data_IF_418343348702
#
_entry.id   IF_418343348702
#
_cell.length_a   1.000
_cell.length_b   1.000
_cell.length_c   1.000
_cell.angle_alpha   90.00
_cell.angle_beta   90.00
_cell.angle_gamma   90.00
#
_symmetry.space_group_name_H-M   'P 1'
#
loop_
_entity.id
_entity.type
_entity.pdbx_description
1 polymer ?
#
# COMPACT_ATOMS: atom_id res chain seq x y z
N UNK A 1 -27.42 -9.37 -10.65
CA UNK A 1 -27.87 -8.51 -10.06
C UNK A 1 -28.68 -9.40 -8.93
N UNK A 2 -27.74 -9.73 -7.61
CA UNK A 2 -27.92 -10.81 -7.09
C UNK A 2 -28.78 -10.70 -5.72
N UNK A 3 -29.08 -11.41 -5.37
CA UNK A 3 -30.52 -12.49 -4.21
C UNK A 3 -29.43 -11.04 -2.71
N UNK A 4 -28.26 -11.19 -2.74
CA UNK A 4 -27.54 -11.39 -1.77
C UNK A 4 -27.83 -9.58 -1.50
N UNK A 5 -27.70 -8.58 -2.44
CA UNK A 5 -27.77 -7.31 -1.95
C UNK A 5 -29.07 -7.11 -1.05
N UNK A 6 -30.65 -7.51 -1.96
CA UNK A 6 -31.83 -7.36 -1.29
C UNK A 6 -31.98 -7.98 -0.10
N UNK A 7 -31.18 -8.88 0.46
CA UNK A 7 -31.11 -9.56 1.77
C UNK A 7 -30.77 -8.51 2.81
N UNK A 8 -29.58 -8.03 2.48
CA UNK A 8 -28.61 -7.15 3.30
C UNK A 8 -29.54 -5.76 3.14
N UNK A 9 -30.06 -5.41 2.14
CA UNK A 9 -30.94 -4.30 2.23
C UNK A 9 -32.25 -4.42 3.11
N UNK A 10 -32.84 -5.49 3.48
CA UNK A 10 -34.08 -5.85 4.22
C UNK A 10 -33.53 -6.20 6.00
N UNK A 11 -32.11 -6.01 6.11
CA UNK A 11 -32.30 -5.93 7.49
C UNK A 11 -31.38 -4.96 8.38
N UNK A 12 -31.43 -3.90 7.05
CA UNK A 12 -31.09 -2.43 8.08
C UNK A 12 -32.57 -1.50 8.00
N UNK A 13 -33.54 -2.28 7.51
CA UNK A 13 -35.17 -1.47 7.55
C UNK A 13 -36.00 -1.53 8.71
N UNK A 14 -35.10 -2.89 9.65
CA UNK A 14 -35.80 -3.04 10.84
C UNK A 14 -35.23 -2.10 11.69
N UNK A 15 -34.39 -1.07 12.15
CA UNK A 15 -33.97 -0.80 13.35
C UNK A 15 -33.97 1.10 13.13
N UNK A 16 -34.37 1.64 12.28
CA UNK A 16 -34.65 3.14 12.64
C UNK A 16 -36.36 3.36 12.61
N UNK A 17 -36.67 3.54 13.49
CA UNK A 17 -37.78 4.05 14.08
C UNK A 17 -38.24 5.52 14.11
N UNK A 18 -39.53 6.33 13.63
CA UNK A 18 -39.39 7.32 12.98
C UNK A 18 -39.40 8.83 13.76
N UNK A 19 -38.38 9.46 13.28
CA UNK A 19 -38.80 10.61 13.52
C UNK A 19 -38.61 11.57 12.68
N UNK A 20 -39.45 12.77 12.55
CA UNK A 20 -39.50 13.89 11.87
C UNK A 20 -38.91 14.50 10.65
N UNK A 21 -40.04 15.17 9.90
CA UNK A 21 -39.78 15.73 8.47
C UNK A 21 -38.95 16.67 8.55
N UNK A 22 -38.18 17.33 8.10
CA UNK A 22 -38.17 18.10 6.99
C UNK A 22 -36.90 18.34 6.25
N UNK A 23 -37.61 18.27 4.57
CA UNK A 23 -37.01 18.98 3.20
C UNK A 23 -36.21 17.30 2.80
N UNK A 24 -37.16 16.43 1.98
CA UNK A 24 -36.45 15.89 0.82
C UNK A 24 -36.16 16.73 -0.37
N UNK A 25 -34.87 16.69 -1.06
CA UNK A 25 -34.46 16.45 -2.39
C UNK A 25 -33.75 14.90 -2.33
N UNK A 26 -34.77 14.18 -2.82
CA UNK A 26 -34.15 13.43 -3.33
C UNK A 26 -33.35 12.87 -4.20
N UNK A 27 -32.68 12.91 -3.04
CA UNK A 27 -31.10 11.99 -3.82
C UNK A 27 -31.24 11.00 -4.82
N UNK A 28 -31.54 10.68 -5.85
CA UNK A 28 -31.32 9.06 -6.32
C UNK A 28 -30.30 9.14 -6.48
N UNK A 29 -28.99 8.54 -5.16
CA UNK A 29 -28.10 8.71 -4.95
C UNK A 29 -27.96 7.39 -5.10
N UNK A 30 -26.89 6.53 -6.31
CA UNK A 30 -26.98 5.35 -6.68
C UNK A 30 -25.24 5.43 -5.20
N UNK A 31 -25.77 4.70 -4.41
CA UNK A 31 -24.84 4.48 -3.28
C UNK A 31 -23.71 4.19 -3.70
N UNK A 32 -22.47 4.35 -4.03
CA UNK A 32 -21.11 4.01 -4.15
C UNK A 32 -20.70 3.22 -2.93
N UNK A 33 -20.37 2.30 -3.00
CA UNK A 33 -19.74 1.86 -1.68
C UNK A 33 -18.49 2.26 -1.93
N UNK A 34 -17.56 2.31 -0.58
CA UNK A 34 -16.29 2.97 -0.44
C UNK A 34 -15.13 1.86 -0.48
N UNK A 35 -14.19 2.64 -1.86
CA UNK A 35 -13.47 1.56 -1.93
C UNK A 35 -12.36 1.51 -1.36
N UNK A 36 -12.16 2.83 -0.08
CA UNK A 36 -10.88 2.65 0.36
C UNK A 36 -11.65 3.08 2.17
N UNK A 37 -11.69 3.24 3.86
CA UNK A 37 -12.18 3.25 4.36
C UNK A 37 -10.74 3.86 5.75
N UNK A 38 -10.72 4.90 5.53
CA UNK A 38 -10.27 5.76 6.89
C UNK A 38 -10.99 5.10 8.23
N UNK A 39 -9.96 4.68 9.31
CA UNK A 39 -10.31 4.38 10.47
C UNK A 39 -9.28 4.82 11.24
N UNK A 40 -9.57 5.85 12.21
CA UNK A 40 -8.82 6.75 13.04
C UNK A 40 -9.27 7.56 14.30
N UNK A 41 -8.83 7.86 15.27
CA UNK A 41 -8.99 8.26 16.28
C UNK A 41 -9.37 10.16 16.24
N UNK A 42 -10.23 10.38 16.41
CA UNK A 42 -10.43 12.15 16.74
C UNK A 42 -9.36 13.24 16.43
N UNK A 43 -8.50 12.57 17.10
CA UNK A 43 -7.30 13.58 16.86
C UNK A 43 -5.77 13.46 15.91
N UNK A 44 -6.28 12.55 15.14
CA UNK A 44 -6.34 12.26 13.71
C UNK A 44 -6.31 12.29 12.23
N UNK A 45 -7.61 13.52 12.77
CA UNK A 45 -8.55 13.61 11.79
C UNK A 45 -7.84 14.53 10.66
N UNK A 46 -6.74 15.04 10.86
CA UNK A 46 -5.94 15.90 10.21
C UNK A 46 -5.46 15.45 9.22
N UNK A 47 -4.69 14.44 9.39
CA UNK A 47 -4.21 13.79 9.34
C UNK A 47 -4.54 12.70 7.84
N UNK A 48 -5.73 11.89 8.37
CA UNK A 48 -7.08 11.20 7.72
C UNK A 48 -7.54 12.64 6.58
N UNK A 49 -7.88 13.42 6.85
CA UNK A 49 -8.83 14.54 6.02
C UNK A 49 -7.74 14.63 5.02
N UNK A 50 -6.50 15.58 4.83
CA UNK A 50 -5.38 15.28 4.14
C UNK A 50 -5.12 14.37 2.94
N UNK A 51 -4.97 12.71 3.89
CA UNK A 51 -5.19 11.68 3.08
C UNK A 51 -6.11 11.87 1.98
N UNK A 52 -7.28 11.67 2.65
CA UNK A 52 -8.82 11.81 1.92
C UNK A 52 -8.63 12.38 0.96
N UNK A 53 -8.68 13.83 0.83
CA UNK A 53 -8.14 15.03 -0.23
C UNK A 53 -7.25 14.54 -1.36
N UNK A 54 -6.26 13.78 -0.68
CA UNK A 54 -5.25 13.36 -2.08
C UNK A 54 -5.58 11.91 -3.08
N UNK A 55 -6.47 11.38 -2.44
CA UNK A 55 -7.17 10.03 -2.53
C UNK A 55 -8.49 10.47 -3.33
N UNK A 56 -9.30 11.56 -3.32
CA UNK A 56 -10.24 11.60 -3.86
C UNK A 56 -10.09 12.82 -4.91
N UNK A 57 -8.65 13.16 -5.16
CA UNK A 57 -8.09 13.54 -6.62
C UNK A 57 -7.92 12.28 -7.40
N UNK A 58 -7.58 11.37 -7.30
CA UNK A 58 -7.48 9.99 -7.94
C UNK A 58 -8.32 9.12 -8.11
N UNK A 59 -10.17 9.86 -8.11
CA UNK A 59 -11.11 9.23 -8.07
C UNK A 59 -11.35 7.93 -7.03
N UNK A 60 -10.73 8.13 -5.94
CA UNK A 60 -10.84 6.75 -4.68
C UNK A 60 -12.26 7.11 -4.45
N UNK A 61 -12.97 6.28 -4.22
CA UNK A 61 -14.01 6.22 -3.20
C UNK A 61 -13.75 5.76 -1.85
N UNK A 62 -13.75 6.94 -0.53
CA UNK A 62 -13.56 7.66 0.56
C UNK A 62 -14.43 7.09 1.71
N UNK A 63 -14.24 6.26 2.67
CA UNK A 63 -15.36 6.42 3.85
C UNK A 63 -14.63 6.87 4.84
N UNK A 64 -15.19 7.28 6.35
CA UNK A 64 -14.39 7.15 7.21
C UNK A 64 -14.89 6.98 8.55
N UNK A 65 -14.50 6.38 9.32
CA UNK A 65 -14.63 5.84 10.84
C UNK A 65 -13.49 6.43 11.66
N UNK A 66 -15.07 6.78 12.74
CA UNK A 66 -13.94 7.46 13.70
C UNK A 66 -14.37 7.33 14.73
N UNK A 67 -13.17 6.23 15.33
CA UNK A 67 -12.72 5.62 16.55
C UNK A 67 -13.20 6.24 18.04
N UNK A 68 -13.92 6.22 18.77
CA UNK A 68 -14.47 7.23 20.31
C UNK A 68 -13.96 5.99 21.60
N UNK A 69 -14.27 6.68 22.57
CA UNK A 69 -13.99 5.63 23.97
C UNK A 69 -15.44 4.85 23.64
N UNK A 70 -15.58 3.66 23.99
CA UNK A 70 -16.51 2.82 24.01
C UNK A 70 -17.03 1.76 23.08
N UNK A 71 -16.17 2.17 21.85
CA UNK A 71 -16.38 1.37 20.31
C UNK A 71 -15.69 0.42 20.35
N UNK A 72 -16.33 -0.82 20.11
CA UNK A 72 -15.14 -1.71 19.59
C UNK A 72 -14.50 -2.08 18.43
N UNK A 73 -13.62 -1.62 18.77
CA UNK A 73 -12.36 -1.90 17.70
C UNK A 73 -12.50 -2.92 16.12
N UNK A 74 -12.39 -3.99 16.42
CA UNK A 74 -12.88 -5.01 15.62
C UNK A 74 -14.08 -4.54 14.80
N UNK A 75 -15.42 -4.45 15.67
CA UNK A 75 -16.65 -3.94 14.75
C UNK A 75 -16.50 -2.92 14.11
N UNK A 76 -15.91 -1.89 14.23
CA UNK A 76 -15.35 -0.76 13.53
C UNK A 76 -14.78 -1.30 12.31
N UNK A 77 -13.66 -1.70 12.48
CA UNK A 77 -12.61 -2.11 11.61
C UNK A 77 -13.31 -2.78 10.21
N UNK A 78 -14.33 -3.76 11.11
CA UNK A 78 -14.95 -4.88 10.37
C UNK A 78 -16.34 -4.25 9.66
N UNK A 79 -16.83 -3.44 10.00
CA UNK A 79 -17.90 -1.99 9.39
C UNK A 79 -17.28 -1.36 8.45
N UNK A 80 -15.37 -0.80 8.34
CA UNK A 80 -14.91 -0.09 7.65
C UNK A 80 -15.19 -1.04 6.34
N UNK A 81 -15.18 -2.33 6.74
CA UNK A 81 -14.72 -3.29 5.25
C UNK A 81 -15.76 -3.74 5.05
N UNK A 82 -16.70 -3.49 5.17
CA UNK A 82 -17.90 -3.88 4.78
C UNK A 82 -18.28 -3.36 3.08
N UNK A 83 -18.16 -4.23 2.18
CA UNK A 83 -17.89 -3.47 0.71
C UNK A 83 -17.11 -2.74 0.23
N UNK A 84 -16.04 -2.62 0.65
CA UNK A 84 -14.82 -1.72 0.56
C UNK A 84 -13.77 -2.72 0.94
N UNK A 85 -12.50 -3.21 0.15
CA UNK A 85 -11.87 -3.63 -0.69
C UNK A 85 -10.57 -3.36 0.48
N UNK A 86 -10.32 -2.22 1.03
CA UNK A 86 -9.16 -1.63 1.75
C UNK A 86 -9.72 -1.19 2.93
N UNK A 87 -8.47 -0.77 4.00
CA UNK A 87 -8.75 -0.13 4.87
C UNK A 87 -7.56 0.73 5.57
N UNK A 88 -7.70 1.78 5.62
CA UNK A 88 -6.26 2.67 6.19
C UNK A 88 -6.91 3.17 7.52
N UNK A 89 -5.64 2.28 8.34
CA UNK A 89 -5.71 2.50 10.20
C UNK A 89 -4.83 3.61 9.96
N UNK A 90 -4.86 4.55 11.21
CA UNK A 90 -3.77 5.62 11.54
C UNK A 90 -3.36 5.13 12.82
N UNK A 91 -2.33 4.15 13.11
CA UNK A 91 -1.60 4.41 14.38
C UNK A 91 -0.92 5.08 14.91
N UNK A 92 -1.45 6.22 15.83
CA UNK A 92 -1.00 6.93 16.39
C UNK A 92 -1.29 6.90 17.56
N UNK A 93 0.26 7.94 18.46
CA UNK A 93 0.09 7.91 20.40
C UNK A 93 -1.31 7.92 20.51
N UNK A 94 -2.34 9.04 20.06
CA UNK A 94 -3.61 9.03 20.65
C UNK A 94 -4.56 7.49 20.46
N UNK A 95 -4.16 7.10 19.79
CA UNK A 95 -4.83 5.59 18.82
C UNK A 95 -4.65 4.53 19.59
N UNK A 96 -3.00 4.07 20.09
CA UNK A 96 -2.84 3.46 21.50
C UNK A 96 -3.10 4.11 23.09
N UNK A 97 -3.53 5.50 22.88
CA UNK A 97 -4.05 5.93 24.43
C UNK A 97 -5.02 5.55 24.90
N UNK A 98 -6.09 4.81 23.82
CA UNK A 98 -7.51 4.17 23.74
C UNK A 98 -7.16 3.05 24.64
N UNK A 99 -8.38 2.24 25.84
CA UNK A 99 -8.00 1.44 26.55
C UNK A 99 -8.40 -0.43 25.09
N UNK A 100 -7.95 -0.32 24.11
CA UNK A 100 -8.10 -1.92 23.34
C UNK A 100 -6.96 -2.37 24.40
N UNK A 101 -7.87 -3.48 24.04
CA UNK A 101 -6.82 -4.51 24.48
C UNK A 101 -6.16 -5.06 23.57
N UNK A 102 -5.16 -6.16 24.52
CA UNK A 102 -3.68 -6.31 23.78
C UNK A 102 -4.70 -7.81 22.15
N UNK A 103 -5.32 -8.14 22.80
CA UNK A 103 -6.37 -9.32 21.84
C UNK A 103 -6.50 -8.31 20.36
N UNK A 104 -7.42 -7.74 21.02
CA UNK A 104 -7.71 -6.75 19.51
C UNK A 104 -6.92 -6.01 18.72
N UNK A 105 -5.90 -5.73 19.32
CA UNK A 105 -4.26 -5.28 18.54
C UNK A 105 -3.80 -6.33 17.84
N UNK A 106 -3.63 -7.29 18.17
CA UNK A 106 -2.93 -8.89 17.83
C UNK A 106 -4.10 -9.30 16.35
N UNK A 107 -5.52 -9.13 16.57
CA UNK A 107 -6.46 -9.41 15.60
C UNK A 107 -6.12 -8.57 14.57
N UNK A 108 -6.00 -7.16 14.81
CA UNK A 108 -6.10 -6.08 13.70
C UNK A 108 -4.59 -6.43 12.86
N UNK A 109 -3.80 -7.01 13.27
CA UNK A 109 -2.21 -7.46 12.87
C UNK A 109 -2.64 -9.16 11.70
N UNK A 110 -4.05 -9.53 11.82
CA UNK A 110 -4.62 -10.59 11.10
C UNK A 110 -4.91 -10.28 9.77
N UNK A 111 -5.39 -9.06 9.57
CA UNK A 111 -6.14 -8.55 8.73
C UNK A 111 -5.44 -8.28 7.74
N UNK A 112 -5.09 -9.43 6.80
CA UNK A 112 -4.22 -9.00 5.49
C UNK A 112 -5.07 -9.79 4.35
N UNK A 113 -5.39 -10.55 4.62
CA UNK A 113 -6.64 -11.78 3.28
C UNK A 113 -7.78 -12.05 3.99
N UNK A 114 -8.94 -11.98 3.75
CA UNK A 114 -9.93 -13.29 3.87
C UNK A 114 -9.75 -14.32 3.16
N UNK A 115 -10.33 -15.17 2.74
CA UNK A 115 -10.52 -16.26 1.96
C UNK A 115 -10.15 -16.71 0.69
N UNK A 116 -10.53 -14.96 0.26
CA UNK A 116 -10.88 -14.82 -1.36
C UNK A 116 -9.17 -13.76 -1.60
N UNK A 117 -9.26 -13.05 -0.58
CA UNK A 117 -7.55 -12.34 -0.85
C UNK A 117 -8.02 -10.86 -1.26
N UNK A 118 -8.96 -9.98 -0.97
CA UNK A 118 -9.55 -8.89 -1.92
C UNK A 118 -9.43 -8.16 -0.70
N UNK A 119 -9.66 -8.33 0.50
CA UNK A 119 -9.70 -7.41 2.04
C UNK A 119 -8.15 -7.12 2.27
N UNK A 120 -7.91 -5.83 2.61
CA UNK A 120 -6.36 -5.41 3.36
C UNK A 120 -6.58 -3.94 4.23
N UNK A 121 -6.08 -4.74 5.37
CA UNK A 121 -5.65 -3.46 6.37
C UNK A 121 -4.16 -2.65 5.91
N UNK A 122 -4.28 -1.22 5.83
CA UNK A 122 -3.28 -1.00 5.33
C UNK A 122 -2.94 0.54 6.58
N UNK A 123 -1.73 -0.09 7.75
CA UNK A 123 -1.79 0.42 8.61
C UNK A 123 -0.72 1.99 8.17
N UNK A 124 -0.87 3.49 8.72
CA UNK A 124 -0.05 4.31 8.75
C UNK A 124 0.26 4.29 10.47
N UNK A 125 1.80 4.45 10.39
CA UNK A 125 2.49 4.70 11.76
C UNK A 125 2.98 6.40 11.80
N UNK A 126 1.72 6.87 12.82
CA UNK A 126 1.55 8.41 12.61
C UNK A 126 2.77 8.77 13.83
N UNK A 127 3.68 9.08 13.90
CA UNK A 127 4.69 9.75 15.17
C UNK A 127 5.25 8.66 16.13
N UNK A 128 4.79 7.63 15.50
CA UNK A 128 5.49 6.37 16.08
C UNK A 128 6.41 5.54 15.98
N UNK A 129 7.10 5.14 16.44
CA UNK A 129 8.07 4.44 16.05
C UNK A 129 7.66 2.23 16.44
N UNK A 130 8.23 1.72 15.48
CA UNK A 130 7.82 0.32 16.07
C UNK A 130 8.07 -0.06 17.20
N UNK A 131 8.97 0.58 18.07
CA UNK A 131 8.76 -0.14 19.74
C UNK A 131 7.95 0.84 20.35
N UNK A 132 7.52 1.63 19.89
CA UNK A 132 6.10 1.89 21.05
C UNK A 132 4.96 1.26 20.17
N UNK A 133 4.80 0.87 19.05
CA UNK A 133 3.80 -0.30 18.83
C UNK A 133 3.98 -1.74 19.62
N UNK A 134 5.25 -2.22 19.43
CA UNK A 134 5.85 -2.97 20.00
C UNK A 134 5.19 -3.22 21.74
N UNK A 135 4.85 -2.34 22.47
CA UNK A 135 4.75 -2.56 23.60
C UNK A 135 3.62 -2.44 23.63
N UNK A 136 2.84 -2.35 22.71
CA UNK A 136 1.02 -2.83 22.43
C UNK A 136 0.88 -4.38 22.18
N UNK A 137 1.14 -4.24 20.70
CA UNK A 137 1.40 -5.61 20.43
C UNK A 137 2.62 -5.69 19.11
N UNK A 138 3.54 -7.04 19.72
CA UNK A 138 4.14 -7.17 18.55
C UNK A 138 3.78 -7.98 17.44
N UNK A 139 2.68 -8.46 17.52
CA UNK A 139 1.87 -9.00 15.76
C UNK A 139 2.15 -7.84 15.32
N UNK A 140 1.26 -6.58 15.95
CA UNK A 140 1.38 -5.33 15.03
C UNK A 140 2.54 -4.95 14.44
N UNK A 141 3.75 -4.77 15.61
CA UNK A 141 4.56 -4.07 15.44
C UNK A 141 5.33 -4.98 14.04
N UNK A 142 5.08 -5.81 13.81
CA UNK A 142 5.65 -6.97 12.86
C UNK A 142 5.17 -6.94 11.60
N UNK A 143 4.15 -6.16 11.24
CA UNK A 143 3.20 -5.33 10.03
C UNK A 143 4.54 -4.66 9.38
N UNK A 144 4.72 -4.28 7.96
CA UNK A 144 4.90 -3.31 7.26
C UNK A 144 3.58 -2.25 7.29
N UNK A 145 4.20 -0.65 7.88
CA UNK A 145 3.26 -0.20 7.78
C UNK A 145 3.67 1.83 7.05
N UNK A 146 3.21 2.07 6.47
CA UNK A 146 4.14 3.72 6.22
C UNK A 146 4.26 4.63 7.36
N UNK A 147 5.21 5.11 7.08
CA UNK A 147 5.40 6.38 8.33
C UNK A 147 5.28 7.83 7.90
N UNK A 148 4.32 8.25 8.65
CA UNK A 148 3.53 9.54 8.11
C UNK A 148 4.83 10.79 9.06
N UNK A 149 5.91 10.24 8.19
CA UNK A 149 6.99 11.14 7.94
C UNK A 149 7.52 11.21 6.78
N UNK A 150 6.84 10.45 5.37
CA UNK A 150 6.99 10.20 4.35
C UNK A 150 5.86 11.75 4.57
N UNK A 151 6.51 12.13 3.29
CA UNK A 151 5.51 13.53 1.89
C UNK A 151 4.02 12.51 2.28
N UNK A 152 2.93 13.36 2.08
CA UNK A 152 1.78 13.11 1.92
C UNK A 152 1.44 12.04 0.46
N UNK A 153 2.22 12.76 -0.89
CA UNK A 153 2.09 12.11 -2.27
C UNK A 153 2.78 10.36 -2.21
N UNK A 154 4.08 10.51 -1.30
CA UNK A 154 4.84 9.09 -1.46
C UNK A 154 3.50 8.13 -0.47
N UNK A 155 3.13 8.84 0.33
CA UNK A 155 2.15 7.92 1.08
C UNK A 155 0.68 7.33 0.25
N UNK A 156 0.39 8.22 -0.81
CA UNK A 156 -1.15 8.49 -1.12
C UNK A 156 -0.22 7.23 -2.81
N UNK A 157 1.18 7.64 -3.36
CA UNK A 157 1.67 6.62 -4.03
C UNK A 157 1.79 4.95 -3.65
N UNK A 158 2.36 4.96 -2.83
CA UNK A 158 2.15 3.57 -1.63
C UNK A 158 1.04 2.64 -1.72
N UNK A 159 -0.36 3.49 -1.20
CA UNK A 159 -1.90 3.37 -1.09
C UNK A 159 -2.13 2.80 -2.52
N UNK A 160 -2.13 3.57 -3.69
CA UNK A 160 -2.17 3.27 -5.00
C UNK A 160 -1.87 1.92 -6.00
N UNK A 161 -0.83 1.88 -5.79
CA UNK A 161 0.29 0.72 -5.39
C UNK A 161 -0.73 -0.55 -5.32
N UNK A 162 -0.94 -0.36 -3.90
CA UNK A 162 -1.79 -2.10 -3.30
C UNK A 162 -3.48 -1.33 -3.81
N UNK A 163 -4.20 -0.67 -4.00
CA UNK A 163 -5.78 -0.54 -4.16
C UNK A 163 -5.62 -0.88 -6.01
N UNK A 164 -4.81 -0.24 -6.75
CA UNK A 164 -4.74 -0.34 -8.39
C UNK A 164 -3.72 -0.85 -8.73
N UNK A 165 -3.03 -1.87 -8.73
CA UNK A 165 -1.81 -2.62 -9.13
C UNK A 165 -1.77 -2.78 -10.58
N UNK A 166 -3.14 -2.71 -11.38
CA UNK A 166 -2.99 -2.61 -13.34
C UNK A 166 -2.84 -1.52 -13.50
N UNK A 167 -3.19 -0.44 -12.62
CA UNK A 167 -3.14 1.31 -13.37
C UNK A 167 -2.02 1.78 -13.35
N UNK A 168 -1.36 0.74 -14.56
CA UNK A 168 0.05 1.11 -15.08
C UNK A 168 0.35 3.03 -14.81
N UNK A 169 1.54 3.72 -13.98
CA UNK A 169 2.02 5.08 -14.20
C UNK A 169 0.81 6.01 -15.13
N UNK A 170 0.94 5.81 -16.33
CA UNK A 170 0.36 6.21 -17.29
C UNK A 170 -1.43 6.19 -17.60
N UNK A 171 -2.06 5.79 -16.47
CA UNK A 171 -3.70 6.01 -15.91
C UNK A 171 -3.92 6.74 -15.35
N UNK A 172 -3.05 8.10 -14.58
CA UNK A 172 -2.68 8.27 -13.92
C UNK A 172 -3.58 9.86 -14.33
N UNK A 173 -4.63 10.12 -13.36
CA UNK A 173 -4.55 11.67 -13.78
C UNK A 173 -4.07 13.04 -13.42
N UNK A 174 -3.75 13.75 -14.35
CA UNK A 174 -3.01 14.82 -14.49
C UNK A 174 -3.60 16.21 -13.27
N UNK A 175 -2.43 16.21 -12.50
CA UNK A 175 -2.81 16.83 -11.35
C UNK A 175 -1.87 18.18 -11.39
N UNK A 176 -2.11 19.29 -10.71
CA UNK A 176 -0.69 20.22 -10.77
C UNK A 176 0.20 19.94 -10.13
N UNK A 177 0.51 19.40 -9.12
CA UNK A 177 2.13 18.63 -9.33
C UNK A 177 2.51 17.80 -9.50
N UNK A 178 1.96 16.93 -10.57
CA UNK A 178 2.68 16.10 -11.41
C UNK A 178 2.60 17.16 -12.87
N UNK A 179 2.04 18.19 -12.96
CA UNK A 179 2.26 18.88 -14.03
C UNK A 179 3.43 19.93 -14.46
N UNK A 180 4.20 20.17 -13.07
CA UNK A 180 6.06 20.47 -12.72
C UNK A 180 6.32 19.15 -13.09
N UNK A 181 6.44 17.85 -12.98
CA UNK A 181 7.72 16.94 -13.09
C UNK A 181 6.98 17.04 -14.74
N UNK A 182 5.95 16.46 -15.10
CA UNK A 182 5.90 16.51 -16.49
C UNK A 182 6.62 17.86 -17.49
N UNK A 183 6.79 18.69 -17.04
CA UNK A 183 7.49 19.32 -18.16
C UNK A 183 9.08 19.68 -17.67
N UNK A 184 9.51 18.61 -16.92
CA UNK A 184 10.65 17.89 -16.60
C UNK A 184 10.92 17.53 -18.02
N UNK A 185 12.19 17.96 -19.18
CA UNK A 185 12.12 16.91 -20.14
C UNK A 185 12.46 15.67 -19.85
N UNK A 186 11.59 14.47 -20.61
CA UNK A 186 11.92 12.87 -20.62
C UNK A 186 13.57 12.70 -20.64
N UNK A 187 14.11 13.54 -20.17
CA UNK A 187 15.85 13.20 -20.04
C UNK A 187 16.53 13.48 -19.19
N UNK A 188 16.46 12.81 -17.91
CA UNK A 188 17.65 12.69 -16.84
C UNK A 188 16.53 11.83 -15.23
N UNK A 189 15.83 10.62 -15.78
CA UNK A 189 16.33 9.26 -14.64
C UNK A 189 17.86 8.89 -14.88
N UNK A 190 18.30 10.18 -13.72
CA UNK A 190 19.44 9.53 -13.14
C UNK A 190 20.01 8.81 -12.57
N UNK A 191 19.35 7.37 -13.07
CA UNK A 191 20.75 6.34 -12.70
C UNK A 191 21.88 6.92 -12.00
N UNK A 192 22.08 7.29 -10.82
CA UNK A 192 23.57 7.53 -10.18
C UNK A 192 24.36 6.60 -11.08
N UNK A 193 25.64 7.06 -11.23
CA UNK A 193 26.41 6.13 -11.56
C UNK A 193 27.07 5.23 -10.08
N UNK A 194 26.97 5.75 -8.95
CA UNK A 194 26.73 5.29 -7.82
C UNK A 194 25.97 3.64 -7.42
N UNK A 195 24.52 3.53 -8.02
CA UNK A 195 23.93 2.92 -7.68
C UNK A 195 24.04 1.67 -8.22
N UNK A 196 24.32 1.71 -9.81
CA UNK A 196 24.70 0.65 -10.64
C UNK A 196 26.08 0.08 -10.02
N UNK A 197 27.21 0.99 -9.61
CA UNK A 197 28.63 0.55 -9.36
C UNK A 197 28.18 -0.08 -7.91
N UNK A 198 27.45 -0.25 -6.98
CA UNK A 198 26.94 -0.86 -5.72
C UNK A 198 26.62 -2.18 -5.99
N UNK A 199 25.07 -2.24 -7.06
CA UNK A 199 24.59 -3.20 -7.59
C UNK A 199 25.64 -4.14 -8.12
N UNK A 200 25.98 -3.64 -9.38
CA UNK A 200 27.45 -4.47 -9.59
C UNK A 200 28.63 -5.18 -8.88
N UNK A 201 28.77 -4.48 -7.72
CA UNK A 201 30.01 -4.73 -6.86
C UNK A 201 29.43 -5.81 -5.83
N UNK A 202 28.11 -5.41 -5.29
CA UNK A 202 27.34 -6.70 -4.63
C UNK A 202 27.03 -7.74 -5.46
N UNK A 203 26.37 -7.81 -6.36
CA UNK A 203 25.97 -9.16 -7.06
C UNK A 203 27.61 -9.69 -7.96
N UNK A 204 28.52 -8.99 -7.76
CA UNK A 204 30.03 -9.69 -7.92
C UNK A 204 30.77 -9.91 -7.01
N UNK A 205 29.72 -9.87 -5.75
CA UNK A 205 30.29 -10.45 -4.21
C UNK A 205 29.68 -11.51 -4.41
N UNK A 206 28.90 -11.77 -4.12
CA UNK A 206 27.10 -12.45 -3.56
C UNK A 206 26.91 -13.63 -4.64
N UNK A 207 27.47 -13.79 -5.67
CA UNK A 207 27.34 -14.66 -6.91
C UNK A 207 28.17 -15.17 -7.92
N UNK A 208 28.01 -17.02 -7.46
CA UNK A 208 28.68 -17.31 -8.11
C UNK A 208 28.43 -17.55 -10.00
N UNK A 209 29.08 -18.04 -10.81
CA UNK A 209 28.40 -18.10 -12.29
C UNK A 209 27.79 -19.04 -12.35
N UNK A 210 27.60 -20.03 -11.44
CA UNK A 210 26.13 -21.03 -11.20
C UNK A 210 24.91 -20.09 -10.91
N UNK A 211 25.54 -19.64 -9.72
CA UNK A 211 24.05 -18.56 -9.07
C UNK A 211 23.56 -17.36 -10.59
N UNK A 212 24.36 -16.62 -11.09
CA UNK A 212 23.91 -15.92 -12.20
C UNK A 212 23.13 -16.88 -13.74
N UNK A 213 23.56 -17.87 -13.49
CA UNK A 213 22.76 -18.65 -15.26
C UNK A 213 21.64 -19.27 -14.38
N UNK A 214 21.20 -19.80 -13.43
CA UNK A 214 19.70 -19.95 -12.18
C UNK A 214 19.02 -18.25 -12.37
N UNK A 215 19.74 -17.37 -12.10
CA UNK A 215 19.10 -15.91 -11.92
C UNK A 215 18.42 -15.81 -13.47
N UNK A 216 19.68 -15.86 -14.24
CA UNK A 216 19.22 -15.57 -15.55
C UNK A 216 17.97 -16.80 -16.19
N UNK A 217 18.03 -17.72 -15.70
CA UNK A 217 16.72 -18.98 -16.12
C UNK A 217 15.64 -18.38 -15.66
N UNK A 218 15.88 -17.64 -14.13
CA UNK A 218 14.55 -17.12 -13.78
C UNK A 218 14.12 -15.91 -14.37
N UNK A 219 14.86 -15.17 -14.62
CA UNK A 219 14.20 -14.02 -15.90
C UNK A 219 13.75 -14.49 -16.98
N UNK A 220 14.02 -15.51 -17.13
CA UNK A 220 13.85 -15.81 -18.56
C UNK A 220 14.96 -14.93 -19.83
N UNK A 221 16.01 -14.91 -19.39
CA UNK A 221 17.09 -14.34 -20.04
C UNK A 221 17.79 -15.46 -20.66
N UNK A 222 18.14 -15.53 -21.89
CA UNK A 222 19.80 -16.70 -22.07
C UNK A 222 20.77 -15.98 -21.64
N UNK A 223 21.42 -16.69 -20.81
CA UNK A 223 22.74 -16.35 -19.98
C UNK A 223 24.03 -16.48 -20.98
N UNK A 224 23.63 -16.98 -22.34
CA UNK A 224 24.89 -17.05 -23.25
C UNK A 224 24.94 -15.72 -24.26
N UNK A 225 23.46 -15.38 -24.46
CA UNK A 225 23.33 -14.37 -25.69
C UNK A 225 23.96 -13.17 -24.59
N UNK A 226 23.95 -12.94 -23.78
CA UNK A 226 24.67 -11.47 -23.02
C UNK A 226 26.24 -11.39 -22.76
N UNK A 227 26.73 -10.26 -23.70
CA UNK A 227 27.85 -10.55 -23.99
C UNK A 227 28.86 -10.03 -23.03
N UNK A 228 30.30 -10.49 -23.37
CA UNK A 228 31.37 -10.07 -22.33
C UNK A 228 31.21 -11.69 -21.60
N UNK A 229 32.75 -11.92 -21.52
CA UNK A 229 33.28 -13.46 -20.75
C UNK A 229 33.47 -13.03 -19.19
N UNK A 230 33.55 -13.91 -18.44
CA UNK A 230 33.29 -13.96 -17.37
C UNK A 230 32.32 -13.15 -15.91
N UNK A 231 32.33 -13.38 -15.13
CA UNK A 231 30.94 -13.56 -13.64
C UNK A 231 31.14 -11.76 -14.16
N UNK A 232 31.96 -10.92 -13.85
CA UNK A 232 31.98 -9.39 -13.12
C UNK A 232 31.13 -9.13 -14.92
N UNK A 233 31.34 -9.16 -15.86
CA UNK A 233 31.15 -8.94 -17.26
C UNK A 233 29.84 -8.99 -17.72
N UNK A 234 29.26 -10.75 -17.08
CA UNK A 234 27.96 -10.79 -17.35
C UNK A 234 27.42 -10.74 -16.30
N UNK A 235 27.61 -9.90 -14.80
CA UNK A 235 26.98 -9.57 -14.14
C UNK A 235 26.23 -7.91 -14.47
N UNK A 236 27.42 -6.78 -15.42
CA UNK A 236 27.29 -5.59 -16.00
C UNK A 236 26.42 -5.87 -17.33
N UNK A 237 26.41 -6.76 -18.02
CA UNK A 237 25.55 -6.68 -19.14
C UNK A 237 24.01 -7.34 -18.92
N UNK A 238 24.13 -8.19 -18.07
CA UNK A 238 22.72 -8.15 -17.27
C UNK A 238 21.92 -7.29 -16.01
N UNK A 239 22.96 -6.09 -15.99
CA UNK A 239 22.05 -5.06 -15.23
C UNK A 239 21.66 -4.17 -16.67
N UNK A 240 22.56 -4.32 -17.56
CA UNK A 240 22.19 -2.78 -18.43
C UNK A 240 21.28 -3.60 -19.21
N UNK A 241 21.26 -5.18 -19.32
CA UNK A 241 19.57 -5.67 -20.20
C UNK A 241 18.23 -5.00 -19.70
N UNK A 242 18.55 -5.39 -18.18
CA UNK A 242 17.54 -5.13 -17.37
C UNK A 242 16.79 -3.57 -17.60
N UNK A 243 18.31 -3.33 -17.13
CA UNK A 243 17.70 -1.17 -17.57
C UNK A 243 17.24 -1.25 -18.49
N UNK A 244 17.83 -1.54 -19.48
CA UNK A 244 17.68 -1.33 -21.33
C UNK A 244 16.08 -1.66 -21.29
N UNK A 245 15.78 -2.50 -20.80
CA UNK A 245 14.18 -3.18 -21.02
C UNK A 245 13.10 -2.52 -20.11
N UNK A 246 13.67 -1.80 -18.70
CA UNK A 246 13.25 -1.28 -17.95
C UNK A 246 12.58 -2.12 -17.11
N UNK A 247 13.21 -3.31 -17.01
CA UNK A 247 13.21 -4.41 -16.04
C UNK A 247 14.07 -4.72 -14.75
N UNK A 248 14.83 -3.49 -14.35
CA UNK A 248 15.35 -3.82 -13.14
C UNK A 248 14.80 -3.81 -11.76
N UNK A 249 13.72 -3.47 -11.43
CA UNK A 249 13.10 -3.53 -10.60
C UNK A 249 12.78 -5.31 -10.33
N UNK A 250 12.22 -5.90 -11.37
CA UNK A 250 12.15 -7.50 -11.51
C UNK A 250 13.30 -8.14 -10.85
N UNK A 251 14.97 -7.80 -11.54
CA UNK A 251 15.97 -7.89 -11.29
C UNK A 251 15.99 -8.07 -9.68
N UNK A 252 15.95 -6.82 -8.90
CA UNK A 252 15.67 -6.39 -7.46
C UNK A 252 15.25 -7.09 -6.57
N UNK A 253 13.79 -7.54 -7.32
CA UNK A 253 12.81 -8.67 -6.15
C UNK A 253 14.01 -9.94 -6.37
N UNK A 254 14.23 -10.02 -7.69
CA UNK A 254 14.83 -11.76 -7.72
C UNK A 254 15.77 -11.85 -6.66
N UNK A 255 16.81 -10.84 -6.63
CA UNK A 255 18.20 -10.77 -6.03
C UNK A 255 17.73 -10.64 -4.28
N UNK A 256 17.05 -9.99 -4.07
CA UNK A 256 16.15 -10.19 -2.87
C UNK A 256 15.49 -11.57 -1.98
N UNK A 257 14.67 -12.15 -2.86
CA UNK A 257 14.36 -13.46 -2.91
C UNK A 257 15.90 -14.48 -2.60
N UNK A 258 17.00 -14.37 -3.34
CA UNK A 258 17.91 -15.48 -3.75
C UNK A 258 18.84 -15.28 -2.62
N UNK A 259 18.70 -13.50 -2.06
CA UNK A 259 19.92 -13.24 -0.91
C UNK A 259 19.45 -12.07 0.34
N UNK A 260 18.38 -12.71 0.97
CA UNK A 260 17.45 -11.61 1.68
C UNK A 260 18.66 -10.54 3.02
N UNK A 261 19.36 -11.00 2.96
CA UNK A 261 20.52 -10.52 4.00
C UNK A 261 21.57 -9.85 3.20
N UNK A 262 21.23 -9.52 2.13
CA UNK A 262 22.38 -8.48 1.59
C UNK A 262 20.76 -6.85 0.89
N UNK A 263 21.81 -6.26 0.78
CA UNK A 263 20.86 -4.50 0.74
C UNK A 263 20.83 -4.32 -0.78
N UNK A 264 19.65 -4.64 -1.62
CA UNK A 264 19.62 -4.48 -2.94
C UNK A 264 19.32 -2.91 -3.70
#
# INVERSE_FOLDING_TARGET
MDRVIEKLLRYQSHSFGTIGQSNHSIFTGVWTMPEISFIYVSRDKELAGQLDEALTQWNMATSHIVLRVGDNLMQSIRQGLIGGKYGIIILSKAFFKKPWSRFELDEVAQIDKDYEGETRLLPIWHDVLQQDISYYSQNLAGKIGLPSKMSLDEIVEEILEVVQPDAGIESLPAHPIYEKERLIPKQQIGTQMSDMGILHEQMGATFSDGDLRDLCFELKIDFDDLPGSGKRSKVRELILYMQRRGRLEELIVQLRRLRPYVEW
#
